data_IF_330428970713
#
_entry.id   IF_330428970713
#
_cell.length_a   1.000
_cell.length_b   1.000
_cell.length_c   1.000
_cell.angle_alpha   90.00
_cell.angle_beta   90.00
_cell.angle_gamma   90.00
#
_symmetry.space_group_name_H-M   'P 1'
#
loop_
_entity.id
_entity.type
_entity.pdbx_description
1 polymer ?
#
# COMPACT_ATOMS: atom_id res chain seq x y z
N UNK A 1 24.80 23.06 24.98
CA UNK A 1 25.31 23.45 23.17
C UNK A 1 24.28 22.49 23.12
N UNK A 2 22.98 23.12 22.34
CA UNK A 2 22.07 22.18 21.26
C UNK A 2 22.94 21.76 20.08
N UNK A 3 22.85 20.61 19.82
CA UNK A 3 24.04 20.29 18.81
C UNK A 3 22.76 20.44 17.34
N UNK A 4 23.72 21.09 16.08
CA UNK A 4 22.84 21.69 15.37
C UNK A 4 22.13 20.35 14.43
N UNK A 5 20.45 19.93 14.60
CA UNK A 5 20.10 18.96 13.63
C UNK A 5 20.17 18.98 12.46
N UNK A 6 20.96 17.52 12.47
CA UNK A 6 21.83 17.44 10.72
C UNK A 6 20.64 17.30 9.91
N UNK A 7 20.34 18.03 9.18
CA UNK A 7 19.32 18.31 7.84
C UNK A 7 19.61 17.21 6.80
N UNK A 8 19.11 15.94 6.64
CA UNK A 8 19.09 15.14 6.01
C UNK A 8 18.24 15.72 4.99
N UNK A 9 18.90 15.70 3.29
CA UNK A 9 17.92 15.69 2.43
C UNK A 9 16.88 14.90 2.03
N UNK A 10 15.56 15.08 2.13
CA UNK A 10 14.55 14.88 1.61
C UNK A 10 14.27 14.83 0.43
N UNK A 11 13.66 13.79 -0.15
CA UNK A 11 13.02 13.22 -1.40
C UNK A 11 11.81 12.33 -1.02
N UNK A 12 10.20 13.45 -2.11
CA UNK A 12 9.03 13.24 -2.48
C UNK A 12 8.54 12.46 -3.69
N UNK A 13 8.48 11.35 -3.64
CA UNK A 13 8.63 10.73 -5.28
C UNK A 13 6.76 10.49 -5.34
N UNK A 14 6.08 10.38 -5.97
CA UNK A 14 4.37 10.25 -5.90
C UNK A 14 4.68 9.12 -7.13
N UNK A 15 3.41 8.37 -6.84
CA UNK A 15 3.17 7.34 -8.07
C UNK A 15 1.84 7.56 -7.81
N UNK A 16 0.84 7.91 -7.48
CA UNK A 16 -0.71 7.97 -7.59
C UNK A 16 -1.15 9.10 -6.85
N UNK A 17 -2.08 10.05 -6.96
CA UNK A 17 -2.99 10.66 -6.10
C UNK A 17 -2.38 11.97 -6.06
N UNK A 18 -1.58 12.25 -7.29
CA UNK A 18 -0.36 13.68 -7.70
C UNK A 18 -1.32 14.21 -8.71
N UNK A 19 -1.74 13.44 -9.61
CA UNK A 19 -2.48 14.05 -11.23
C UNK A 19 -4.33 13.73 -10.58
N UNK A 20 -4.74 13.18 -9.76
CA UNK A 20 -6.00 12.54 -9.52
C UNK A 20 -6.17 12.31 -7.83
N UNK A 21 -7.17 11.71 -7.44
CA UNK A 21 -8.09 11.58 -6.11
C UNK A 21 -7.90 10.16 -5.39
N UNK A 22 -6.77 9.51 -6.21
CA UNK A 22 -6.89 7.88 -6.18
C UNK A 22 -5.50 7.15 -6.24
N UNK A 23 -5.62 6.11 -5.64
CA UNK A 23 -4.11 5.19 -6.06
C UNK A 23 -3.01 5.99 -4.89
N UNK A 24 -3.47 6.77 -3.91
CA UNK A 24 -1.85 7.03 -3.15
C UNK A 24 -0.89 6.38 -2.65
N UNK A 25 0.10 6.53 -3.41
CA UNK A 25 1.46 5.99 -3.06
C UNK A 25 2.31 7.21 -3.36
N UNK A 26 3.20 7.54 -1.79
CA UNK A 26 4.58 8.47 -2.09
C UNK A 26 5.11 8.13 -1.40
N UNK A 27 6.46 7.67 -1.88
CA UNK A 27 7.73 7.45 -1.50
C UNK A 27 8.58 8.42 -1.12
N UNK A 28 9.23 8.62 0.31
CA UNK A 28 9.83 9.92 1.34
C UNK A 28 10.98 8.84 1.38
N UNK A 29 11.63 9.65 1.06
CA UNK A 29 13.93 9.11 1.13
C UNK A 29 14.16 10.18 1.65
N UNK A 30 14.64 9.72 2.69
CA UNK A 30 15.21 10.50 4.15
C UNK A 30 16.36 9.88 4.90
N UNK A 31 17.26 10.31 5.40
CA UNK A 31 18.47 10.03 6.26
C UNK A 31 19.03 8.14 5.91
N UNK A 32 18.72 7.60 4.77
CA UNK A 32 19.11 6.97 3.87
C UNK A 32 18.69 5.78 3.89
N UNK A 33 16.93 6.13 4.39
CA UNK A 33 15.90 5.11 4.64
C UNK A 33 14.57 5.47 3.20
N UNK A 34 13.61 5.01 3.07
CA UNK A 34 12.71 4.80 2.16
C UNK A 34 11.26 4.44 2.66
N UNK A 35 10.75 5.13 2.98
CA UNK A 35 9.46 4.88 3.14
C UNK A 35 8.43 5.39 2.25
N UNK A 36 7.63 3.93 2.16
CA UNK A 36 6.29 4.39 1.38
C UNK A 36 4.37 5.07 2.00
N UNK A 37 4.28 5.79 1.81
CA UNK A 37 3.30 6.68 2.22
C UNK A 37 1.93 6.20 1.64
N UNK A 38 0.89 5.26 2.58
CA UNK A 38 0.28 4.84 1.66
C UNK A 38 0.36 3.95 0.14
N UNK A 39 -0.38 3.26 0.18
CA UNK A 39 -0.29 1.77 -0.88
C UNK A 39 -1.44 1.58 -1.76
N UNK A 40 -2.35 2.93 -2.08
CA UNK A 40 -3.62 2.21 -2.91
C UNK A 40 -4.21 1.92 -3.88
N UNK A 41 -4.99 1.43 -4.20
CA UNK A 41 -5.72 1.36 -5.55
C UNK A 41 -6.21 2.46 -6.35
N UNK A 42 -5.78 2.59 -7.68
CA UNK A 42 -6.40 3.20 -9.11
C UNK A 42 -8.56 3.47 -8.61
N UNK A 43 -8.71 4.04 -8.51
CA UNK A 43 -10.40 3.45 -8.74
C UNK A 43 -10.76 4.62 -10.08
N UNK A 44 -12.58 4.36 -10.15
CA UNK A 44 -13.12 5.44 -10.96
C UNK A 44 -12.90 4.52 -12.37
N UNK A 45 -12.33 5.73 -13.32
CA UNK A 45 -12.51 5.09 -14.62
C UNK A 45 -11.59 3.90 -14.78
N UNK A 46 -12.17 3.08 -15.73
CA UNK A 46 -11.38 1.91 -16.44
C UNK A 46 -9.75 2.29 -17.17
N UNK A 47 -9.31 3.98 -17.44
CA UNK A 47 -8.19 3.71 -17.48
C UNK A 47 -7.35 3.89 -16.53
N UNK A 48 -8.13 4.37 -15.38
CA UNK A 48 -7.31 4.88 -13.84
C UNK A 48 -7.11 2.95 -13.12
N UNK A 49 -8.12 2.54 -13.57
CA UNK A 49 -7.78 1.32 -12.63
C UNK A 49 -6.91 -0.12 -13.50
N UNK A 50 -7.02 0.93 -14.90
CA UNK A 50 -5.52 -0.15 -15.18
C UNK A 50 -4.39 -0.01 -14.83
N UNK A 51 -4.21 0.73 -14.49
CA UNK A 51 -2.87 1.24 -13.85
C UNK A 51 -2.29 0.51 -12.26
N UNK A 52 -3.83 -0.12 -11.80
CA UNK A 52 -3.44 -0.82 -10.48
C UNK A 52 -2.19 -2.14 -11.45
N UNK A 53 -2.19 -2.65 -12.74
CA UNK A 53 -1.82 -3.53 -13.06
C UNK A 53 -0.27 -3.51 -13.65
N UNK A 54 0.18 -2.38 -13.80
CA UNK A 54 1.47 -1.24 -13.73
C UNK A 54 2.54 -1.90 -12.53
N UNK A 55 3.67 -2.21 -12.84
CA UNK A 55 4.23 -2.04 -11.56
C UNK A 55 5.22 -1.12 -11.36
N UNK A 56 5.14 -0.76 -10.10
CA UNK A 56 5.95 0.50 -9.75
C UNK A 56 7.47 0.77 -10.64
N UNK A 57 7.50 1.80 -10.92
CA UNK A 57 9.40 2.16 -11.14
C UNK A 57 10.68 2.11 -10.05
N UNK A 58 10.63 1.20 -8.65
CA UNK A 58 11.03 1.20 -8.32
C UNK A 58 11.50 -0.31 -7.65
N UNK A 59 12.73 -1.11 -6.93
CA UNK A 59 12.68 -2.05 -6.35
C UNK A 59 12.08 -1.98 -5.28
N UNK A 60 11.07 -2.96 -5.11
CA UNK A 60 10.32 -3.10 -4.22
C UNK A 60 10.75 -3.48 -2.93
N UNK A 61 12.16 -4.77 -2.75
CA UNK A 61 12.59 -4.95 -1.79
C UNK A 61 13.65 -3.84 -0.95
N UNK A 62 13.62 -2.71 -2.14
CA UNK A 62 14.37 -1.07 -1.10
C UNK A 62 13.56 -0.37 -0.37
N UNK A 63 11.83 -0.65 -0.45
CA UNK A 63 11.38 0.06 0.43
C UNK A 63 11.61 -0.41 1.90
N UNK A 64 11.94 -0.23 3.28
CA UNK A 64 12.14 0.16 4.32
C UNK A 64 11.08 -0.38 5.12
N UNK A 65 10.06 0.45 5.15
CA UNK A 65 8.79 0.53 5.77
C UNK A 65 7.43 0.90 4.38
N UNK A 66 6.13 0.57 4.88
CA UNK A 66 5.02 1.26 4.35
C UNK A 66 4.36 1.66 5.63
N UNK A 67 3.65 2.99 5.61
CA UNK A 67 3.02 3.31 6.45
C UNK A 67 1.83 3.81 5.85
N UNK A 68 0.44 3.37 6.63
CA UNK A 68 -0.75 3.81 6.06
C UNK A 68 -1.71 4.77 7.18
N UNK A 69 -2.25 6.19 6.11
CA UNK A 69 -2.76 6.54 6.77
C UNK A 69 -4.21 6.15 7.50
N UNK A 70 -4.73 5.15 6.46
CA UNK A 70 -6.33 4.74 6.81
C UNK A 70 -6.37 3.65 5.88
N UNK A 71 -8.01 2.78 6.12
CA UNK A 71 -8.06 1.70 5.80
C UNK A 71 -8.70 1.98 3.93
N UNK A 72 -9.04 2.81 3.85
CA UNK A 72 -9.75 3.59 2.33
C UNK A 72 -8.98 2.53 1.40
N UNK A 73 -9.72 1.98 0.65
CA UNK A 73 -8.76 0.90 -0.53
C UNK A 73 -7.96 1.81 -1.48
N UNK A 74 -8.30 2.72 -1.63
CA UNK A 74 -7.60 4.01 -2.37
C UNK A 74 -5.80 4.46 -1.46
N UNK A 75 -6.44 3.95 -0.56
CA UNK A 75 -4.78 4.72 0.58
C UNK A 75 -4.19 3.00 0.72
N UNK A 76 -4.99 2.06 0.81
CA UNK A 76 -4.46 0.38 1.36
C UNK A 76 -4.54 -0.65 0.53
N UNK A 77 -5.45 -0.44 -0.40
CA UNK A 77 -5.93 -1.46 -1.52
C UNK A 77 -4.62 -2.11 -2.50
N UNK A 78 -3.49 -1.48 -2.67
CA UNK A 78 -2.66 -2.18 -3.36
C UNK A 78 -1.41 -3.11 -2.64
N UNK A 79 -1.58 -3.01 -1.24
CA UNK A 79 -0.84 -3.45 -0.36
C UNK A 79 -0.29 -5.37 -0.59
N UNK A 80 -1.44 -5.95 -0.68
CA UNK A 80 -1.55 -7.29 -1.47
C UNK A 80 -0.53 -7.39 -2.71
N UNK A 81 -0.52 -6.51 -3.57
CA UNK A 81 -0.04 -6.61 -4.76
C UNK A 81 1.24 -6.14 -4.44
N UNK A 82 1.62 -5.00 -3.58
CA UNK A 82 3.08 -4.83 -3.20
C UNK A 82 4.04 -5.90 -2.43
N UNK A 83 3.04 -6.56 -1.68
CA UNK A 83 3.44 -8.43 -0.64
C UNK A 83 3.71 -9.41 -1.91
N UNK A 84 3.07 -9.13 -2.33
CA UNK A 84 2.80 -10.29 -3.75
C UNK A 84 4.32 -10.19 -4.58
N UNK A 85 4.53 -9.14 -4.90
CA UNK A 85 5.85 -8.71 -5.71
C UNK A 85 7.08 -8.73 -5.12
N UNK A 86 7.10 -9.14 -3.37
CA UNK A 86 8.76 -9.19 -2.43
C UNK A 86 8.69 -8.18 -1.83
N UNK A 87 7.82 -7.31 -1.56
CA UNK A 87 7.98 -6.87 -0.32
C UNK A 87 7.55 -7.68 0.92
N UNK A 88 8.68 -6.91 1.98
CA UNK A 88 9.22 -8.01 2.86
C UNK A 88 8.99 -7.28 4.41
N UNK A 89 9.30 -5.33 4.28
CA UNK A 89 8.72 -4.92 5.27
C UNK A 89 7.92 -4.97 6.53
N UNK A 90 7.90 -4.36 7.35
CA UNK A 90 6.57 -3.66 8.10
C UNK A 90 5.42 -2.78 7.58
N UNK A 91 4.57 -2.83 7.73
CA UNK A 91 3.26 -1.96 7.41
C UNK A 91 2.91 -0.66 8.53
N UNK A 92 3.06 -0.20 9.21
CA UNK A 92 2.58 0.85 10.25
C UNK A 92 1.58 1.45 9.94
N UNK A 93 0.38 1.21 11.34
CA UNK A 93 -0.22 2.09 11.06
C UNK A 93 -1.28 2.22 12.19
N UNK A 94 -2.37 2.99 12.86
CA UNK A 94 -3.06 2.08 14.03
C UNK A 94 -3.84 1.50 14.32
N UNK A 95 -4.26 1.18 15.08
CA UNK A 95 -5.09 -0.37 15.31
C UNK A 95 -6.59 -0.61 14.66
N UNK A 96 -7.34 0.75 14.75
CA UNK A 96 -7.97 0.46 14.16
C UNK A 96 -8.41 0.48 12.30
N UNK A 97 -7.26 0.90 11.42
CA UNK A 97 -6.94 0.92 10.36
C UNK A 97 -6.73 -0.45 10.23
N UNK A 98 -5.48 -1.52 11.17
CA UNK A 98 -5.19 -2.94 10.57
C UNK A 98 -6.62 -3.00 10.14
N UNK A 99 -7.35 -3.07 11.94
CA UNK A 99 -8.63 -4.02 11.97
C UNK A 99 -9.71 -4.13 10.65
N UNK A 100 -9.55 -2.93 10.19
CA UNK A 100 -10.31 -2.33 8.95
C UNK A 100 -9.81 -3.09 8.11
N UNK A 101 -8.38 -2.78 7.80
CA UNK A 101 -7.42 -3.59 6.47
C UNK A 101 -8.01 -4.66 6.50
N UNK A 102 -8.31 -5.74 7.67
CA UNK A 102 -8.06 -7.02 7.86
C UNK A 102 -9.61 -7.10 6.91
N UNK A 103 -10.66 -6.42 7.12
CA UNK A 103 -11.98 -7.01 6.20
C UNK A 103 -11.79 -6.39 5.34
N UNK A 104 -11.40 -4.98 4.81
CA UNK A 104 -11.77 -4.89 3.61
C UNK A 104 -10.76 -5.63 2.45
N UNK A 105 -9.75 -5.54 2.57
CA UNK A 105 -9.11 -6.55 1.99
C UNK A 105 -9.39 -8.13 2.10
N UNK A 106 -10.04 -8.99 2.85
CA UNK A 106 -10.67 -10.01 2.60
C UNK A 106 -11.75 -9.99 1.98
N UNK A 107 -12.21 -8.82 1.54
CA UNK A 107 -13.48 -8.38 0.92
C UNK A 107 -13.22 -8.15 -0.52
N UNK A 108 -12.31 -7.27 -0.61
CA UNK A 108 -11.86 -6.68 -1.70
C UNK A 108 -11.34 -7.87 -3.05
N UNK A 109 -10.74 -8.90 -2.54
CA UNK A 109 -9.54 -9.71 -2.76
C UNK A 109 -10.68 -10.58 -3.54
N UNK A 110 -12.26 -11.41 -2.42
CA UNK A 110 -12.69 -11.98 -2.74
C UNK A 110 -13.58 -11.58 -4.13
N UNK A 111 -14.60 -9.95 -4.20
CA UNK A 111 -14.85 -9.59 -5.13
C UNK A 111 -13.94 -9.78 -6.66
N UNK A 112 -12.56 -9.94 -6.49
CA UNK A 112 -11.90 -10.20 -7.28
C UNK A 112 -11.76 -11.00 -8.29
N UNK A 113 -11.54 -11.89 -7.44
CA UNK A 113 -11.72 -13.73 -7.72
C UNK A 113 -13.49 -14.11 -8.11
N UNK A 114 -14.11 -13.67 -7.59
CA UNK A 114 -15.44 -13.56 -8.86
C UNK A 114 -15.62 -13.28 -9.71
N UNK A 115 -15.03 -12.22 -10.23
CA UNK A 115 -15.12 -11.41 -11.06
C UNK A 115 -14.29 -11.76 -12.28
N UNK A 116 -13.37 -12.44 -11.78
CA UNK A 116 -12.17 -13.19 -12.61
C UNK A 116 -13.02 -14.41 -13.28
N UNK A 117 -13.42 -15.09 -12.23
CA UNK A 117 -14.13 -16.45 -12.42
C UNK A 117 -15.15 -15.86 -13.50
N UNK A 118 -16.56 -15.01 -13.13
CA UNK A 118 -17.29 -14.94 -13.87
C UNK A 118 -16.64 -14.73 -15.52
N UNK A 119 -15.44 -13.43 -15.70
CA UNK A 119 -14.90 -13.24 -16.68
C UNK A 119 -15.12 -14.34 -17.72
N UNK A 120 -14.37 -15.80 -17.26
CA UNK A 120 -13.68 -16.70 -17.51
C UNK A 120 -14.76 -17.68 -17.95
N UNK A 121 -15.73 -17.72 -17.11
CA UNK A 121 -16.69 -18.25 -17.53
C UNK A 121 -17.82 -18.27 -18.68
N UNK A 122 -18.10 -16.62 -18.99
CA UNK A 122 -18.71 -15.84 -20.22
C UNK A 122 -17.76 -15.58 -21.41
N UNK A 123 -16.61 -15.76 -21.19
CA UNK A 123 -15.56 -15.43 -21.94
C UNK A 123 -15.79 -13.77 -22.57
N UNK A 124 -16.22 -12.88 -21.68
CA UNK A 124 -15.80 -11.35 -21.09
C UNK A 124 -14.71 -10.92 -20.74
N UNK A 125 -13.90 -11.55 -20.81
CA UNK A 125 -12.15 -11.37 -20.60
C UNK A 125 -11.69 -10.72 -21.55
N UNK A 126 -10.92 -9.43 -20.93
CA UNK A 126 -9.71 -8.69 -22.34
C UNK A 126 -8.76 -9.96 -22.34
N UNK A 127 -8.24 -10.63 -21.51
CA UNK A 127 -7.39 -11.52 -21.26
C UNK A 127 -7.65 -12.87 -20.63
N UNK A 128 -7.02 -13.85 -21.30
CA UNK A 128 -7.35 -15.63 -21.00
C UNK A 128 -6.31 -16.22 -20.40
N UNK A 129 -6.34 -16.91 -19.52
CA UNK A 129 -7.79 -16.24 -18.02
C UNK A 129 -7.19 -15.22 -17.72
N UNK A 130 -8.47 -14.96 -16.91
CA UNK A 130 -8.77 -13.42 -16.72
C UNK A 130 -8.32 -13.51 -14.95
N UNK A 131 -7.34 -13.13 -14.22
CA UNK A 131 -6.86 -13.34 -13.02
C UNK A 131 -7.90 -12.01 -12.23
N UNK A 132 -7.51 -12.55 -10.61
CA UNK A 132 -7.59 -11.40 -9.74
C UNK A 132 -6.42 -10.81 -9.87
N UNK A 133 -6.50 -9.20 -9.32
CA UNK A 133 -4.96 -8.83 -9.30
C UNK A 133 -4.49 -9.02 -8.06
N UNK A 134 -4.95 -9.99 -7.09
CA UNK A 134 -4.47 -10.66 -5.63
C UNK A 134 -5.65 -11.53 -5.48
N UNK A 135 -5.63 -12.12 -4.81
CA UNK A 135 -6.09 -13.20 -4.25
C UNK A 135 -6.07 -13.25 -2.57
N UNK A 136 -7.12 -13.82 -2.31
CA UNK A 136 -7.12 -13.95 -0.76
C UNK A 136 -6.27 -14.40 -0.01
N UNK A 137 -5.70 -15.15 -0.37
CA UNK A 137 -4.30 -15.67 0.04
C UNK A 137 -3.01 -14.74 0.33
N UNK A 138 -3.13 -13.92 -0.67
CA UNK A 138 -2.42 -12.64 -0.76
C UNK A 138 -2.61 -11.35 0.07
N UNK A 139 -3.71 -11.04 0.23
CA UNK A 139 -4.46 -10.19 1.23
C UNK A 139 -3.99 -10.53 2.76
N UNK A 140 -4.71 -11.90 3.04
CA UNK A 140 -4.28 -12.64 4.21
C UNK A 140 -2.50 -12.43 4.60
N UNK A 141 -1.88 -12.32 3.68
CA UNK A 141 -0.25 -12.27 3.80
C UNK A 141 0.12 -10.96 4.11
N UNK A 142 -0.37 -9.89 3.10
CA UNK A 142 -0.43 -8.19 3.21
C UNK A 142 -0.48 -8.32 4.80
N UNK A 143 -1.73 -8.17 5.50
CA UNK A 143 -2.43 -8.36 6.59
C UNK A 143 -1.31 -8.33 7.78
N UNK A 144 -1.43 -9.67 7.57
CA UNK A 144 -0.13 -10.13 8.37
C UNK A 144 0.88 -9.35 9.09
N UNK A 145 1.36 -8.57 7.49
CA UNK A 145 2.88 -7.31 7.81
C UNK A 145 2.31 -6.21 8.76
N UNK A 146 0.83 -6.58 8.83
CA UNK A 146 0.37 -4.69 9.53
C UNK A 146 0.67 -4.70 10.92
N UNK A 147 1.61 -3.87 11.54
CA UNK A 147 1.77 -3.86 12.94
C UNK A 147 1.32 -2.43 13.12
N UNK A 148 0.40 -2.79 14.34
CA UNK A 148 -0.37 -1.48 15.01
C UNK A 148 0.65 -0.54 15.66
N UNK A 149 0.35 0.58 15.50
CA UNK A 149 1.24 1.94 16.67
C UNK A 149 0.12 2.13 17.69
N UNK A 150 0.20 1.41 18.59
CA UNK A 150 -0.55 2.75 19.60
C UNK A 150 -0.45 3.68 19.76
N UNK A 151 -1.83 4.93 20.13
CA UNK A 151 -1.30 6.59 20.04
C UNK A 151 -0.51 6.67 20.92
N UNK A 152 0.50 7.80 20.79
CA UNK A 152 1.61 8.40 21.10
C UNK A 152 3.06 7.47 21.28
N UNK A 153 2.93 6.53 20.64
CA UNK A 153 4.26 5.99 20.72
C UNK A 153 4.10 5.88 18.76
N UNK A 154 5.65 5.53 18.49
CA UNK A 154 6.43 5.94 17.10
C UNK A 154 7.03 4.22 16.70
N UNK A 155 7.24 3.99 15.77
CA UNK A 155 8.44 3.21 15.11
C UNK A 155 9.60 3.89 15.21
N UNK A 156 10.81 3.82 14.64
CA UNK A 156 12.06 3.82 14.12
C UNK A 156 12.24 2.86 12.92
N UNK A 157 12.22 3.59 11.70
CA UNK A 157 12.89 2.99 10.48
C UNK A 157 14.63 3.71 10.06
N UNK A 158 15.57 3.45 10.66
CA UNK A 158 16.56 3.15 10.01
C UNK A 158 16.83 5.07 10.94
N UNK A 159 17.22 6.07 10.55
CA UNK A 159 16.92 7.18 11.17
C UNK A 159 15.71 8.30 11.22
N UNK A 160 14.51 7.34 10.86
CA UNK A 160 13.30 8.36 10.88
C UNK A 160 12.52 7.59 11.68
N UNK A 161 11.75 8.82 12.49
CA UNK A 161 11.16 8.11 13.25
C UNK A 161 9.81 8.55 12.52
N UNK A 162 8.78 7.75 12.74
CA UNK A 162 7.55 7.33 11.90
C UNK A 162 6.24 7.91 13.18
N UNK A 163 5.53 8.50 13.49
CA UNK A 163 4.54 8.95 14.65
C UNK A 163 3.28 8.96 13.66
N UNK A 164 2.06 8.36 14.49
CA UNK A 164 0.86 8.56 14.20
C UNK A 164 0.09 8.95 15.27
N UNK A 165 -0.22 10.14 14.69
CA UNK A 165 -1.17 11.11 15.61
C UNK A 165 -2.67 11.18 15.41
N UNK A 166 -3.67 10.71 15.85
CA UNK A 166 -5.06 11.07 15.56
C UNK A 166 -5.80 12.26 15.14
N UNK A 167 -6.26 12.28 14.26
CA UNK A 167 -7.21 13.82 14.02
C UNK A 167 -8.63 13.88 14.31
#
# INVERSE_FOLDING_TARGET
>A
MLGAARRWPMRLTSFGAADGVTGSKHLVEAGGSRILLDCGLFQGLKLHRERNWQALPIDLRSIDAVVLSHAHLDHSGWLPVLVKHGYRGPIFTNTATRDLCAVLHADSAHLQEEDARRANRYGSASHTPALPLYTKADAARAVARITALPSGRGAEVGRVQIGLTPV
#
